data_IF_940264527586
#
_entry.id   IF_940264527586
#
_cell.length_a   1.000
_cell.length_b   1.000
_cell.length_c   1.000
_cell.angle_alpha   90.00
_cell.angle_beta   90.00
_cell.angle_gamma   90.00
#
_symmetry.space_group_name_H-M   'P 1'
#
loop_
_entity.id
_entity.type
_entity.pdbx_description
1 polymer ?
#
# COMPACT_ATOMS: atom_id res chain seq x y z
N UNK A 1 5.37 14.41 -14.46
CA UNK A 1 6.03 14.28 -13.06
C UNK A 1 4.73 12.64 -13.29
N UNK A 2 5.37 11.56 -12.56
CA UNK A 2 4.65 10.02 -12.41
C UNK A 2 3.44 10.63 -11.66
N UNK A 3 2.16 10.21 -11.62
CA UNK A 3 1.28 10.24 -10.26
C UNK A 3 0.66 11.62 -10.19
N UNK A 4 0.97 12.87 -10.82
CA UNK A 4 1.27 14.37 -10.64
C UNK A 4 -0.69 14.60 -11.09
N UNK A 5 -1.53 14.13 -11.46
CA UNK A 5 -2.85 14.24 -11.53
C UNK A 5 -3.92 13.40 -10.51
N UNK A 6 -2.80 12.67 -9.70
CA UNK A 6 -3.68 12.07 -8.67
C UNK A 6 -4.41 12.77 -7.83
N UNK A 7 -4.96 13.03 -6.52
CA UNK A 7 -5.94 13.37 -6.05
C UNK A 7 -6.42 13.17 -4.42
N UNK A 8 -6.34 11.82 -4.47
CA UNK A 8 -7.45 11.15 -3.37
C UNK A 8 -5.85 10.96 -2.60
N UNK A 9 -6.16 10.91 -0.93
CA UNK A 9 -4.86 9.75 0.06
C UNK A 9 -5.31 8.40 -0.24
N UNK A 10 -3.89 7.53 -0.57
CA UNK A 10 -3.45 6.81 -0.84
C UNK A 10 -2.81 5.85 0.57
N UNK A 11 -3.45 4.55 0.71
CA UNK A 11 -2.58 3.30 1.55
C UNK A 11 -2.03 2.33 0.09
N UNK A 12 -0.95 2.06 0.45
CA UNK A 12 -0.40 1.26 -0.36
C UNK A 12 0.17 -0.07 0.62
N UNK A 13 0.07 -1.09 -0.03
CA UNK A 13 0.59 -2.31 0.81
C UNK A 13 1.19 -2.83 0.18
N UNK A 14 2.25 -3.72 0.24
CA UNK A 14 3.43 -4.78 -0.14
C UNK A 14 3.27 -6.30 0.69
N UNK A 15 3.74 -7.12 -0.03
CA UNK A 15 4.06 -8.74 1.08
C UNK A 15 5.68 -8.77 0.14
N UNK A 16 6.51 -8.81 1.99
CA UNK A 16 7.64 -9.13 1.33
C UNK A 16 7.89 -10.27 0.85
N UNK A 17 7.40 -11.31 0.24
CA UNK A 17 7.52 -12.57 -0.93
C UNK A 17 6.68 -12.40 -1.62
N UNK A 18 5.83 -11.38 -2.24
CA UNK A 18 5.53 -11.29 -3.32
C UNK A 18 6.58 -11.00 -4.38
N UNK A 19 6.98 -11.73 -5.13
CA UNK A 19 7.90 -12.16 -6.22
C UNK A 19 7.36 -11.05 -7.34
N UNK A 20 6.55 -11.00 -8.11
CA UNK A 20 5.43 -10.53 -9.15
C UNK A 20 6.01 -9.01 -8.85
N UNK A 21 4.91 -8.62 -7.50
CA UNK A 21 5.31 -7.07 -7.17
C UNK A 21 6.05 -6.72 -6.05
N UNK A 22 7.36 -6.45 -5.95
CA UNK A 22 8.13 -6.91 -4.98
C UNK A 22 8.22 -6.18 -4.38
N UNK A 23 8.13 -5.30 -2.97
CA UNK A 23 8.14 -4.12 -2.19
C UNK A 23 8.82 -3.01 -3.20
N UNK A 24 9.83 -3.17 -3.56
CA UNK A 24 10.77 -2.08 -4.26
C UNK A 24 9.88 -1.28 -5.52
N UNK A 25 9.08 -1.82 -6.08
CA UNK A 25 8.19 -1.36 -6.60
C UNK A 25 7.10 -0.91 -5.93
N UNK A 26 6.58 -1.08 -4.98
CA UNK A 26 5.46 -0.76 -4.36
C UNK A 26 6.66 0.78 -4.11
N UNK A 27 7.39 1.08 -3.35
CA UNK A 27 8.43 2.02 -2.74
C UNK A 27 8.60 3.21 -3.97
N UNK A 28 8.39 2.63 -5.09
CA UNK A 28 8.73 3.63 -6.25
C UNK A 28 7.07 4.06 -6.40
N UNK A 29 5.77 3.65 -6.44
CA UNK A 29 4.87 4.35 -6.40
C UNK A 29 4.57 5.20 -4.72
N UNK A 30 5.03 4.96 -4.03
CA UNK A 30 5.05 5.84 -2.54
C UNK A 30 5.95 7.04 -3.00
N UNK A 31 7.10 6.76 -3.85
CA UNK A 31 8.25 7.56 -3.89
C UNK A 31 7.14 8.42 -5.22
N UNK A 32 6.70 8.26 -5.84
CA UNK A 32 6.66 9.01 -6.67
C UNK A 32 4.79 9.90 -6.10
N UNK A 33 4.31 9.16 -5.19
CA UNK A 33 2.87 9.87 -4.57
C UNK A 33 3.81 11.20 -3.59
N UNK A 34 5.10 11.05 -3.10
CA UNK A 34 5.71 12.00 -2.24
C UNK A 34 5.98 13.10 -2.36
N UNK A 35 6.59 12.95 -3.64
CA UNK A 35 7.38 13.84 -4.84
C UNK A 35 6.43 14.63 -4.90
N UNK A 36 5.08 14.38 -5.16
CA UNK A 36 3.59 15.36 -5.56
C UNK A 36 3.00 15.88 -4.25
N UNK A 37 3.47 15.26 -3.35
CA UNK A 37 2.84 15.96 -2.25
C UNK A 37 1.45 15.54 -2.05
N UNK A 38 1.17 14.09 -1.96
CA UNK A 38 0.07 13.27 -1.89
C UNK A 38 0.48 12.63 -0.45
N UNK A 39 -0.67 12.62 0.30
CA UNK A 39 -1.31 11.73 1.34
C UNK A 39 -1.06 10.27 1.08
N UNK A 40 -0.22 9.69 1.77
CA UNK A 40 0.25 7.97 1.44
C UNK A 40 0.84 7.81 2.88
N UNK A 41 -0.56 6.56 3.20
CA UNK A 41 0.27 5.44 3.87
C UNK A 41 0.85 4.48 2.98
N UNK A 42 2.24 3.93 4.13
CA UNK A 42 2.54 2.47 3.38
C UNK A 42 2.92 1.56 4.53
N UNK A 43 2.50 0.43 4.06
CA UNK A 43 2.93 -0.76 5.31
C UNK A 43 3.39 -2.07 4.23
N UNK A 44 4.48 -2.78 4.70
CA UNK A 44 4.77 -3.44 4.48
C UNK A 44 5.35 -4.71 4.95
N UNK A 45 4.31 -5.98 4.69
CA UNK A 45 4.15 -6.97 5.79
C UNK A 45 4.62 -7.98 5.53
N UNK A 46 5.14 -8.84 6.18
CA UNK A 46 6.01 -10.42 6.24
C UNK A 46 4.87 -11.27 6.29
N UNK A 47 4.83 -11.87 4.85
CA UNK A 47 3.22 -12.97 4.83
C UNK A 47 3.93 -13.79 3.65
N UNK A 48 3.75 -15.55 4.18
CA UNK A 48 4.26 -16.79 3.56
C UNK A 48 3.70 -16.68 1.79
N UNK A 49 2.40 -15.81 1.90
CA UNK A 49 1.52 -16.19 0.71
C UNK A 49 1.81 -15.50 -0.66
N UNK A 50 3.15 -14.76 -1.35
CA UNK A 50 3.30 -13.81 -1.74
C UNK A 50 2.65 -12.89 -2.89
N UNK A 51 2.06 -13.21 -3.84
CA UNK A 51 1.52 -12.10 -4.38
C UNK A 51 -0.38 -12.44 -3.45
N UNK A 52 -0.34 -13.68 -3.75
CA UNK A 52 -1.82 -14.10 -3.38
C UNK A 52 -2.21 -13.86 -1.65
N UNK A 53 -1.39 -13.30 -0.68
CA UNK A 53 -1.33 -13.11 0.48
C UNK A 53 -2.13 -12.23 1.00
N UNK A 54 -2.83 -11.15 -0.41
CA UNK A 54 -3.83 -9.94 -0.09
C UNK A 54 -4.91 -10.60 -0.40
N UNK A 55 -5.33 -12.04 -0.48
CA UNK A 55 -6.73 -12.55 -0.65
C UNK A 55 -6.96 -13.39 0.81
N UNK A 56 -5.47 -13.74 1.72
CA UNK A 56 -5.68 -14.52 2.71
C UNK A 56 -5.85 -13.84 4.28
N UNK A 57 -5.96 -14.67 4.96
CA UNK A 57 -6.72 -13.72 6.40
C UNK A 57 -5.46 -13.41 7.11
N UNK A 58 -4.71 -12.21 6.65
CA UNK A 58 -3.61 -11.87 7.52
C UNK A 58 -4.04 -10.24 8.57
N UNK A 59 -4.31 -10.48 9.53
CA UNK A 59 -4.96 -9.72 10.65
C UNK A 59 -4.12 -8.38 10.72
N UNK A 60 -2.60 -8.22 10.50
CA UNK A 60 -2.01 -6.94 10.47
C UNK A 60 -2.36 -6.01 8.63
N UNK A 61 -2.37 -6.99 7.80
CA UNK A 61 -3.41 -6.41 6.28
C UNK A 61 -5.04 -5.69 6.94
N UNK A 62 -5.75 -6.77 7.41
CA UNK A 62 -7.09 -6.17 7.73
C UNK A 62 -7.06 -4.97 8.41
N UNK A 63 -6.42 -5.02 9.65
CA UNK A 63 -6.21 -3.89 10.88
C UNK A 63 -5.49 -2.59 10.19
N UNK A 64 -5.02 -2.36 8.96
CA UNK A 64 -4.35 -1.38 8.40
C UNK A 64 -5.83 -1.38 7.02
N UNK A 65 -6.42 -1.69 6.92
CA UNK A 65 -7.67 -1.82 5.83
C UNK A 65 -8.63 -1.09 6.72
N UNK A 66 -9.09 -1.66 7.98
CA UNK A 66 -9.83 -1.14 8.53
C UNK A 66 -9.29 0.00 9.50
N UNK A 67 -8.49 0.14 9.99
CA UNK A 67 -8.00 2.07 10.18
C UNK A 67 -7.61 3.26 9.31
N UNK A 68 -7.95 2.45 8.06
CA UNK A 68 -7.53 3.18 6.38
C UNK A 68 -8.78 3.89 6.44
N UNK A 69 -9.86 2.86 6.22
CA UNK A 69 -10.97 3.15 5.94
C UNK A 69 -11.79 3.89 7.33
N UNK A 70 -11.01 3.63 8.60
CA UNK A 70 -12.54 4.39 9.52
C UNK A 70 -11.62 5.73 9.72
N UNK A 71 -10.46 6.03 8.81
CA UNK A 71 -10.15 7.66 8.85
C UNK A 71 -10.66 8.49 7.66
N UNK A 72 -11.55 7.73 6.54
CA UNK A 72 -11.49 8.74 4.96
C UNK A 72 -12.83 9.34 5.62
N UNK A 73 -12.44 10.57 6.10
CA UNK A 73 -13.94 11.27 5.83
C UNK A 73 -14.86 11.55 4.63
N UNK A 74 -15.65 11.76 4.93
CA UNK A 74 -16.88 11.33 3.93
C UNK A 74 -17.38 12.94 3.87
#
# INVERSE_FOLDING_TARGET
AALARAKAAFLVVSFNSDWRFPPPRSREIVRALLDNRRIVSYLEIAAPGGHDAFLLEDARYHAALRAYFANIEL
#
